data_IF_071855653772
#
_entry.id   IF_071855653772
#
_cell.length_a   1.000
_cell.length_b   1.000
_cell.length_c   1.000
_cell.angle_alpha   90.00
_cell.angle_beta   90.00
_cell.angle_gamma   90.00
#
_symmetry.space_group_name_H-M   'P 1'
#
loop_
_entity.id
_entity.type
_entity.pdbx_description
1 polymer ?
#
# COMPACT_ATOMS: atom_id res chain seq x y z
N UNK A 1 11.20 43.42 -26.02
CA UNK A 1 10.33 42.42 -26.55
C UNK A 1 8.85 43.12 -26.45
N UNK A 2 8.01 42.98 -28.25
CA UNK A 2 6.53 43.71 -27.92
C UNK A 2 5.74 43.04 -27.71
N UNK A 3 4.88 43.58 -26.69
CA UNK A 3 3.32 43.13 -26.68
C UNK A 3 3.18 41.77 -27.54
N UNK A 4 3.41 41.81 -28.92
CA UNK A 4 2.89 40.64 -29.85
C UNK A 4 3.54 39.26 -29.07
N UNK A 5 5.04 39.62 -29.05
CA UNK A 5 5.87 38.65 -29.15
C UNK A 5 5.33 37.72 -27.54
N UNK A 6 5.40 38.59 -26.80
CA UNK A 6 4.71 38.48 -25.35
C UNK A 6 3.38 37.87 -25.46
N UNK A 7 2.26 37.87 -25.98
CA UNK A 7 1.41 37.09 -25.96
C UNK A 7 1.22 35.90 -26.53
N UNK A 8 1.98 35.85 -27.87
CA UNK A 8 2.52 34.96 -28.54
C UNK A 8 2.80 33.37 -27.56
N UNK A 9 4.27 33.74 -26.56
CA UNK A 9 4.48 33.19 -25.73
C UNK A 9 3.74 32.90 -24.34
N UNK A 10 3.37 33.51 -24.15
CA UNK A 10 2.42 33.18 -23.16
C UNK A 10 0.78 32.52 -23.71
N UNK A 11 0.58 32.30 -25.07
CA UNK A 11 -0.58 31.16 -25.69
C UNK A 11 0.15 30.03 -25.77
N UNK A 12 1.26 30.08 -26.38
CA UNK A 12 2.17 28.48 -26.38
C UNK A 12 2.40 27.74 -24.89
N UNK A 13 2.93 28.93 -23.97
CA UNK A 13 3.47 27.77 -22.57
C UNK A 13 1.81 27.57 -21.87
N UNK A 14 0.72 28.84 -22.23
CA UNK A 14 -0.67 28.41 -21.40
C UNK A 14 -1.01 26.93 -22.29
N UNK A 15 -1.15 26.72 -23.60
CA UNK A 15 -1.47 25.62 -24.27
C UNK A 15 -0.39 24.04 -23.71
N UNK A 16 0.43 24.38 -24.15
CA UNK A 16 1.02 23.20 -23.53
C UNK A 16 0.69 22.99 -21.55
N UNK A 17 1.17 23.84 -20.88
CA UNK A 17 0.70 24.00 -19.44
C UNK A 17 -0.89 23.19 -19.05
N UNK A 18 -1.47 23.99 -20.10
CA UNK A 18 -3.08 23.08 -20.16
C UNK A 18 -3.26 21.55 -20.31
N UNK A 19 -2.41 21.26 -21.68
CA UNK A 19 -1.97 19.93 -21.89
C UNK A 19 -1.67 19.01 -20.64
N UNK A 20 -0.40 19.11 -19.60
CA UNK A 20 -0.54 19.03 -18.77
C UNK A 20 -1.47 18.62 -17.81
N UNK A 21 -2.11 19.77 -17.35
CA UNK A 21 -3.17 19.99 -16.03
C UNK A 21 -4.20 18.57 -16.38
N UNK A 22 -4.54 18.75 -17.94
CA UNK A 22 -5.22 17.30 -18.23
C UNK A 22 -5.32 16.34 -18.01
N UNK A 23 -3.62 16.05 -18.26
CA UNK A 23 -2.80 14.66 -18.01
C UNK A 23 -3.05 13.67 -16.41
N UNK A 24 -2.83 15.37 -15.55
CA UNK A 24 -2.63 15.51 -13.90
C UNK A 24 -3.83 14.96 -13.93
N UNK A 25 -5.43 16.04 -14.23
CA UNK A 25 -6.40 15.82 -13.57
C UNK A 25 -7.00 14.24 -14.12
N UNK A 26 -7.15 13.66 -15.50
CA UNK A 26 -7.29 12.35 -15.92
C UNK A 26 -6.13 11.01 -14.71
N UNK A 27 -5.37 11.57 -14.71
CA UNK A 27 -4.60 10.56 -14.26
C UNK A 27 -4.97 10.24 -12.28
N UNK A 28 -5.45 11.59 -11.90
CA UNK A 28 -5.84 11.84 -10.50
C UNK A 28 -7.43 11.09 -10.39
N UNK A 29 -8.03 11.17 -11.23
CA UNK A 29 -9.48 10.60 -11.46
C UNK A 29 -9.56 9.07 -11.65
N UNK A 30 -8.40 8.57 -12.59
CA UNK A 30 -8.79 6.98 -12.53
C UNK A 30 -7.30 6.95 -11.24
N UNK A 31 -6.73 7.11 -11.19
CA UNK A 31 -5.88 6.41 -9.47
C UNK A 31 -7.03 6.09 -8.52
N UNK A 32 -7.89 7.80 -8.15
CA UNK A 32 -8.73 7.69 -6.98
C UNK A 32 -10.04 6.54 -7.29
N UNK A 33 -10.32 6.18 -8.68
CA UNK A 33 -11.70 5.29 -9.09
C UNK A 33 -11.09 4.34 -9.38
N UNK A 34 -9.39 3.78 -9.12
CA UNK A 34 -9.08 2.65 -9.90
C UNK A 34 -10.12 1.49 -10.13
N UNK A 35 -10.83 1.09 -9.63
CA UNK A 35 -11.43 -0.11 -9.12
C UNK A 35 -12.44 -0.29 -10.44
N UNK A 36 -13.33 1.10 -10.83
CA UNK A 36 -14.04 1.22 -11.98
C UNK A 36 -12.91 1.25 -13.92
N UNK A 37 -12.03 1.74 -13.39
CA UNK A 37 -11.03 1.48 -14.79
C UNK A 37 -10.80 0.54 -14.82
N UNK A 38 -10.16 -0.28 -13.83
CA UNK A 38 -9.67 -1.75 -13.93
C UNK A 38 -10.28 -2.59 -12.37
N UNK A 39 -11.68 -2.60 -13.03
CA UNK A 39 -11.80 -3.91 -11.99
C UNK A 39 -11.05 -4.90 -12.51
N UNK A 40 -10.67 -5.85 -10.68
CA UNK A 40 -9.93 -7.07 -10.74
C UNK A 40 -10.34 -7.98 -11.35
N UNK A 41 -9.17 -8.46 -12.49
CA UNK A 41 -10.37 -9.41 -13.78
C UNK A 41 -10.45 -10.62 -12.43
N UNK A 42 -11.42 -11.22 -12.89
CA UNK A 42 -12.56 -12.53 -12.04
C UNK A 42 -11.22 -14.00 -12.39
N UNK A 43 -10.73 -13.10 -13.37
CA UNK A 43 -9.52 -14.54 -13.32
C UNK A 43 -7.82 -13.78 -13.30
N UNK A 44 -7.53 -13.30 -12.21
CA UNK A 44 -6.01 -13.82 -11.99
C UNK A 44 -5.28 -15.11 -12.45
N UNK A 45 -5.45 -15.43 -13.34
CA UNK A 45 -4.18 -16.55 -13.91
C UNK A 45 -3.52 -17.33 -13.11
N UNK A 46 -3.03 -16.72 -11.69
CA UNK A 46 -2.20 -17.16 -10.83
C UNK A 46 -3.44 -17.37 -9.32
N UNK A 47 -2.81 -18.78 -9.06
CA UNK A 47 -3.56 -19.05 -7.63
C UNK A 47 -3.49 -18.56 -6.67
N UNK A 48 -3.29 -17.08 -6.87
CA UNK A 48 -2.97 -16.19 -5.57
C UNK A 48 -3.20 -15.12 -6.37
N UNK A 49 -3.87 -13.97 -5.47
CA UNK A 49 -4.30 -12.69 -5.45
C UNK A 49 -3.61 -11.78 -6.74
N UNK A 50 -4.24 -10.43 -6.60
CA UNK A 50 -3.04 -9.73 -7.90
C UNK A 50 -2.21 -9.36 -7.67
N UNK A 51 -1.65 -9.17 -6.39
CA UNK A 51 -0.50 -8.55 -5.47
C UNK A 51 0.51 -9.84 -4.30
N UNK A 52 1.22 -10.27 -5.03
CA UNK A 52 2.42 -10.73 -4.12
C UNK A 52 3.02 -9.87 -3.25
N UNK A 53 2.61 -9.75 -1.98
CA UNK A 53 3.20 -8.42 -1.18
C UNK A 53 3.96 -9.14 -0.25
N UNK A 54 4.14 -10.34 0.30
CA UNK A 54 5.31 -11.32 1.17
C UNK A 54 5.41 -12.71 0.59
N UNK A 55 6.41 -13.58 0.83
CA UNK A 55 6.70 -14.75 0.93
C UNK A 55 7.77 -15.38 2.01
N UNK A 56 7.56 -16.61 2.54
CA UNK A 56 8.56 -17.13 3.17
C UNK A 56 8.57 -18.97 2.43
N UNK A 57 9.77 -19.21 2.47
CA UNK A 57 10.46 -20.29 2.56
C UNK A 57 10.98 -21.57 3.95
N UNK A 58 10.00 -22.44 4.44
CA UNK A 58 10.93 -22.84 5.27
C UNK A 58 12.19 -23.73 4.88
N UNK A 59 12.95 -23.05 6.18
CA UNK A 59 14.62 -23.65 5.75
C UNK A 59 14.87 -25.16 5.74
N UNK A 60 13.91 -25.90 7.09
CA UNK A 60 14.49 -27.18 6.55
C UNK A 60 13.11 -28.39 5.58
N UNK A 61 12.44 -27.35 4.98
CA UNK A 61 11.54 -28.41 4.01
C UNK A 61 11.49 -26.87 2.85
N UNK A 62 12.52 -26.78 1.94
CA UNK A 62 12.61 -25.80 1.10
C UNK A 62 10.93 -26.04 0.02
N UNK A 63 10.78 -27.18 -0.12
CA UNK A 63 9.11 -26.81 -0.94
C UNK A 63 8.07 -26.73 -0.21
N UNK A 64 8.05 -26.48 1.25
CA UNK A 64 7.27 -25.74 1.78
C UNK A 64 7.67 -24.04 1.59
N UNK A 65 6.21 -23.32 1.19
CA UNK A 65 6.29 -21.99 0.58
C UNK A 65 4.93 -21.29 1.24
N UNK A 66 5.24 -20.13 1.99
CA UNK A 66 4.30 -19.48 2.20
C UNK A 66 4.02 -17.81 1.38
N UNK A 67 3.16 -17.72 1.09
CA UNK A 67 2.90 -16.54 0.27
C UNK A 67 1.73 -15.58 0.62
N UNK A 68 2.07 -14.14 1.03
CA UNK A 68 1.21 -13.56 1.22
C UNK A 68 0.37 -12.53 -0.01
N UNK A 69 -0.92 -12.41 -0.03
CA UNK A 69 -1.37 -11.38 -0.95
C UNK A 69 -2.23 -10.33 -0.47
N UNK A 70 -2.93 -9.52 -1.24
CA UNK A 70 -4.20 -8.81 -0.63
C UNK A 70 -5.15 -9.58 -1.22
N UNK A 71 -5.36 -10.57 -0.93
CA UNK A 71 -6.60 -11.48 -1.43
C UNK A 71 -6.34 -13.12 0.22
N UNK A 72 -5.07 -12.72 0.78
CA UNK A 72 -4.89 -13.58 1.85
C UNK A 72 -3.55 -14.33 1.58
N UNK A 73 -3.63 -15.66 2.94
CA UNK A 73 -2.69 -16.80 2.53
C UNK A 73 -2.42 -17.69 1.89
N UNK A 74 -1.45 -18.28 1.16
CA UNK A 74 -1.30 -19.39 0.77
C UNK A 74 -0.13 -20.11 0.63
N UNK A 75 -0.41 -21.45 0.47
CA UNK A 75 0.68 -22.15 1.13
C UNK A 75 1.38 -23.40 -0.40
N UNK A 76 2.30 -23.75 -0.41
CA UNK A 76 2.65 -24.47 -1.26
C UNK A 76 3.41 -25.66 -0.45
N UNK A 77 2.83 -27.00 -0.88
CA UNK A 77 3.83 -28.23 -0.08
C UNK A 77 4.81 -28.69 -1.56
N UNK A 78 5.30 -27.70 -2.79
CA UNK A 78 5.69 -28.30 -4.17
C UNK A 78 6.69 -27.68 -4.50
N UNK A 79 7.32 -26.75 -3.61
CA UNK A 79 8.42 -25.35 -4.05
C UNK A 79 7.29 -24.27 -4.96
N UNK A 80 6.15 -24.40 -4.72
CA UNK A 80 5.69 -22.97 -5.45
C UNK A 80 4.93 -23.56 -6.32
N UNK A 81 4.93 -24.73 -7.17
CA UNK A 81 4.26 -25.37 -8.64
C UNK A 81 2.94 -24.97 -8.38
N UNK A 82 2.40 -24.96 -6.96
CA UNK A 82 1.03 -24.92 -7.07
C UNK A 82 0.50 -24.55 -5.59
N UNK A 83 -0.28 -23.62 -5.08
CA UNK A 83 -0.77 -22.89 -3.76
C UNK A 83 -2.34 -23.22 -3.83
N UNK A 84 -2.77 -23.43 -2.39
CA UNK A 84 -3.60 -23.40 -1.71
C UNK A 84 -4.15 -22.35 -0.60
N UNK A 85 -5.08 -21.81 -0.97
CA UNK A 85 -5.58 -20.87 0.20
C UNK A 85 -5.63 -21.25 1.67
N UNK A 86 -5.23 -20.71 2.48
CA UNK A 86 -5.46 -20.76 3.86
C UNK A 86 -6.51 -20.18 4.51
N UNK A 87 -7.29 -20.91 5.27
CA UNK A 87 -8.70 -20.01 5.55
C UNK A 87 -7.85 -19.34 7.01
N UNK A 88 -8.06 -18.20 6.93
CA UNK A 88 -7.86 -17.12 8.21
C UNK A 88 -9.35 -16.78 9.03
N UNK A 89 -8.84 -16.46 10.10
CA UNK A 89 -10.30 -16.48 11.08
C UNK A 89 -10.85 -15.21 10.83
N UNK A 90 -10.35 -14.23 10.12
CA UNK A 90 -10.52 -12.88 9.98
C UNK A 90 -11.26 -12.87 8.33
N UNK A 91 -11.94 -12.06 7.80
CA UNK A 91 -11.81 -11.50 6.70
C UNK A 91 -10.40 -11.22 5.89
N UNK A 92 -10.23 -11.38 4.76
CA UNK A 92 -9.01 -11.69 3.63
C UNK A 92 -8.76 -9.95 3.50
N UNK A 93 -7.74 -9.64 4.31
CA UNK A 93 -6.59 -8.54 4.06
C UNK A 93 -5.59 -8.33 3.24
N UNK A 94 -5.16 -7.20 2.91
CA UNK A 94 -3.46 -7.45 2.53
C UNK A 94 -2.50 -8.20 4.06
N UNK A 95 -1.88 -9.12 3.53
CA UNK A 95 -1.14 -9.83 4.57
C UNK A 95 0.33 -9.27 4.15
N UNK A 96 0.94 -8.68 4.59
CA UNK A 96 2.05 -7.65 4.97
C UNK A 96 3.28 -8.74 5.25
N UNK A 97 3.29 -9.65 6.28
CA UNK A 97 3.97 -10.40 5.98
C UNK A 97 3.65 -11.83 6.48
N UNK A 98 4.65 -13.09 6.01
CA UNK A 98 4.54 -14.20 6.10
C UNK A 98 5.65 -14.64 6.80
N UNK A 99 6.22 -15.65 7.53
CA UNK A 99 6.84 -16.70 8.36
C UNK A 99 6.42 -17.90 8.65
N UNK A 100 7.62 -18.64 8.49
CA UNK A 100 7.61 -19.88 9.34
C UNK A 100 8.22 -19.81 10.69
N UNK A 101 8.20 -20.86 11.46
CA UNK A 101 8.83 -20.70 12.80
C UNK A 101 10.48 -21.55 12.58
N UNK A 102 11.63 -21.17 12.60
CA UNK A 102 12.62 -22.00 11.62
C UNK A 102 12.63 -23.54 12.58
N UNK A 103 12.49 -23.80 13.20
CA UNK A 103 12.45 -25.20 13.98
C UNK A 103 11.12 -25.41 13.91
N UNK A 104 10.30 -25.40 13.47
CA UNK A 104 8.89 -26.26 13.59
C UNK A 104 8.00 -25.63 12.14
N UNK A 105 7.99 -26.46 11.17
CA UNK A 105 7.44 -26.86 9.89
C UNK A 105 6.42 -26.51 9.80
N UNK A 106 5.49 -26.91 10.71
CA UNK A 106 4.39 -26.52 10.93
C UNK A 106 3.76 -25.40 11.62
N UNK A 107 4.38 -24.53 11.94
CA UNK A 107 4.16 -23.13 12.65
C UNK A 107 4.37 -22.19 12.20
N UNK A 108 3.17 -21.78 11.67
CA UNK A 108 2.74 -20.44 10.15
C UNK A 108 2.48 -19.40 11.31
N UNK A 109 3.11 -17.83 10.62
CA UNK A 109 2.76 -16.62 10.93
C UNK A 109 2.17 -16.06 9.78
N UNK A 110 1.16 -14.75 10.42
CA UNK A 110 0.46 -13.89 9.09
C UNK A 110 0.89 -12.71 9.69
N UNK A 111 1.28 -11.42 8.96
CA UNK A 111 0.61 -10.07 9.13
C UNK A 111 -0.03 -9.63 8.79
N UNK A 112 -1.47 -9.27 9.23
CA UNK A 112 -2.43 -8.77 8.30
C UNK A 112 -2.28 -7.11 8.50
N UNK A 113 -2.45 -6.32 7.68
CA UNK A 113 -3.11 -4.68 7.81
C UNK A 113 -4.13 -4.52 8.45
N UNK A 114 -3.76 -3.86 9.43
CA UNK A 114 -5.17 -3.46 10.35
C UNK A 114 -5.25 -4.63 11.23
N UNK A 115 -5.07 -5.95 10.81
CA UNK A 115 -5.73 -7.09 11.76
C UNK A 115 -5.20 -7.38 12.82
N UNK A 116 -3.88 -7.39 12.68
CA UNK A 116 -2.65 -7.81 13.96
C UNK A 116 -1.97 -8.95 13.43
N UNK A 117 -1.14 -9.98 13.82
CA UNK A 117 -0.37 -11.09 14.18
C UNK A 117 -1.28 -12.00 14.18
N UNK A 118 -0.80 -12.93 13.80
CA UNK A 118 -1.77 -14.59 13.78
C UNK A 118 -0.50 -15.77 13.37
N UNK A 119 -0.44 -16.37 14.46
CA UNK A 119 -0.12 -17.71 14.10
C UNK A 119 -1.03 -19.08 14.31
N UNK A 120 -0.30 -20.06 13.34
CA UNK A 120 -0.84 -21.64 13.48
C UNK A 120 0.33 -22.59 13.72
N UNK A 121 -0.39 -23.68 14.72
CA UNK A 121 1.19 -24.28 14.72
C UNK A 121 0.59 -25.76 14.28
N UNK A 122 -0.19 -25.40 12.82
CA UNK A 122 -1.21 -26.74 12.48
C UNK A 122 -1.54 -27.10 11.09
N UNK A 123 0.00 -26.03 10.48
CA UNK A 123 0.33 -25.37 9.13
C UNK A 123 -1.03 -24.85 8.40
N UNK A 124 -1.55 -24.14 9.33
CA UNK A 124 -2.18 -22.94 8.88
C UNK A 124 -3.45 -23.30 8.86
N UNK A 125 -4.38 -24.74 9.24
CA UNK A 125 -5.73 -24.90 9.69
C UNK A 125 -6.07 -24.39 10.75
N UNK A 126 -5.82 -24.01 12.02
CA UNK A 126 -6.28 -23.06 12.57
C UNK A 126 -5.55 -22.25 13.26
N UNK A 127 -5.95 -20.89 13.44
CA UNK A 127 -4.86 -19.40 13.92
C UNK A 127 -5.46 -18.64 15.19
N UNK A 128 -4.70 -18.36 15.46
CA UNK A 128 -4.75 -17.55 16.92
C UNK A 128 -3.93 -16.45 17.09
N UNK A 129 -4.53 -15.38 16.99
CA UNK A 129 -4.62 -14.19 17.00
C UNK A 129 -3.21 -13.92 18.36
N UNK A 130 -2.01 -13.85 17.63
CA UNK A 130 -0.85 -13.16 18.85
C UNK A 130 -1.15 -11.49 19.30
N UNK A 131 -1.38 -11.53 20.54
CA UNK A 131 -1.44 -10.03 21.29
C UNK A 131 -0.43 -9.45 21.22
N UNK A 132 -0.57 -8.00 20.54
CA UNK A 132 0.37 -7.04 19.99
C UNK A 132 0.32 -5.85 20.75
N UNK A 133 0.75 -5.59 21.43
CA UNK A 133 0.96 -4.20 22.75
C UNK A 133 0.57 -2.70 21.70
N UNK A 134 0.56 -2.73 20.44
CA UNK A 134 0.87 -1.19 19.67
C UNK A 134 -0.08 -1.40 18.79
N UNK A 135 -0.79 -0.14 18.50
CA UNK A 135 -1.71 0.09 17.54
C UNK A 135 -1.11 0.14 15.98
N UNK A 136 0.30 0.92 16.26
CA UNK A 136 0.83 1.52 14.90
C UNK A 136 1.30 0.34 13.67
N UNK A 137 1.06 1.18 12.92
CA UNK A 137 1.11 0.45 11.53
C UNK A 137 2.77 -0.76 11.66
N UNK A 138 2.54 -2.61 11.35
CA UNK A 138 3.35 -3.06 11.09
C UNK A 138 4.50 -2.68 10.02
N UNK A 139 5.84 -2.96 10.05
CA UNK A 139 6.68 -2.19 8.87
C UNK A 139 7.34 -3.48 8.37
N UNK A 140 7.65 -4.36 9.45
CA UNK A 140 8.31 -5.39 9.46
C UNK A 140 8.14 -6.86 10.29
N UNK A 141 8.14 -7.39 10.06
CA UNK A 141 7.84 -9.33 10.84
C UNK A 141 9.15 -9.84 10.44
N UNK A 142 9.62 -10.44 11.88
CA UNK A 142 10.62 -11.58 11.75
C UNK A 142 10.42 -12.98 12.84
N UNK A 143 10.92 -13.73 12.63
CA UNK A 143 11.10 -14.72 13.75
C UNK A 143 12.46 -14.96 13.44
N UNK A 144 13.11 -14.99 14.67
CA UNK A 144 14.39 -15.78 15.03
C UNK A 144 14.80 -17.08 15.35
N UNK A 145 15.54 -18.10 15.52
CA UNK A 145 16.09 -19.18 15.52
C UNK A 145 15.51 -19.37 16.86
N UNK A 146 15.41 -18.84 17.71
CA UNK A 146 15.54 -19.23 19.28
C UNK A 146 14.05 -18.79 19.56
N UNK A 147 12.88 -18.65 18.35
CA UNK A 147 11.62 -18.38 18.72
C UNK A 147 11.17 -17.08 18.77
N UNK A 148 11.82 -16.01 19.33
CA UNK A 148 12.13 -15.05 19.28
C UNK A 148 10.96 -13.94 18.27
N UNK A 149 9.94 -12.73 18.40
CA UNK A 149 9.63 -12.57 17.46
C UNK A 149 9.75 -11.11 17.24
N UNK A 150 10.25 -10.24 16.28
CA UNK A 150 10.76 -8.99 16.13
C UNK A 150 9.69 -8.33 15.25
N UNK A 151 9.06 -7.23 16.08
CA UNK A 151 8.28 -6.48 15.13
C UNK A 151 8.42 -4.78 14.88
N UNK A 152 9.17 -4.56 13.83
CA UNK A 152 9.10 -3.01 13.57
C UNK A 152 8.12 -2.08 13.20
N UNK A 153 7.68 -1.15 13.90
CA UNK A 153 6.69 0.15 13.85
C UNK A 153 7.52 1.41 13.22
N UNK A 154 6.46 2.16 13.37
CA UNK A 154 7.21 3.59 13.85
C UNK A 154 7.33 3.96 15.01
N UNK A 155 7.18 3.10 16.37
CA UNK A 155 7.13 3.78 17.43
C UNK A 155 8.80 2.67 17.59
N UNK A 156 9.01 2.31 17.26
CA UNK A 156 10.70 0.98 17.49
C UNK A 156 10.19 -0.46 17.22
N UNK A 157 11.61 -0.91 17.16
CA UNK A 157 11.44 -2.43 17.12
C UNK A 157 10.52 -3.00 18.90
N UNK A 158 9.57 -3.63 18.14
CA UNK A 158 9.00 -4.72 20.00
C UNK A 158 9.67 -6.22 19.66
N UNK A 159 10.34 -6.46 20.87
CA UNK A 159 10.50 -7.94 20.44
C UNK A 159 9.74 -8.34 21.69
N UNK A 160 9.54 -9.77 21.01
CA UNK A 160 8.69 -11.27 22.05
C UNK A 160 9.10 -11.76 22.17
N UNK A 161 9.57 -11.97 23.42
CA UNK A 161 10.39 -13.63 24.14
C UNK A 161 9.42 -14.32 24.85
N UNK A 162 9.42 -15.13 24.65
CA UNK A 162 8.32 -16.25 24.69
C UNK A 162 6.58 -15.51 24.94
N UNK A 163 5.93 -15.34 25.86
CA UNK A 163 4.72 -14.17 25.99
C UNK A 163 5.01 -12.57 26.40
N UNK A 164 6.28 -12.48 26.49
CA UNK A 164 6.35 -10.75 27.13
C UNK A 164 6.55 -10.11 26.52
N UNK A 165 6.70 -9.05 25.77
CA UNK A 165 6.46 -7.79 24.65
C UNK A 165 7.57 -6.83 25.57
N UNK A 166 8.72 -6.51 24.99
CA UNK A 166 9.34 -5.23 25.01
C UNK A 166 9.67 -4.28 24.25
N UNK A 167 9.75 -3.35 24.34
CA UNK A 167 9.80 -2.24 23.44
C UNK A 167 11.28 -1.59 22.78
N UNK A 168 12.05 -1.43 22.62
CA UNK A 168 13.56 -0.68 22.27
C UNK A 168 12.90 0.52 21.47
N UNK A 169 12.83 1.38 21.96
CA UNK A 169 12.28 2.66 21.25
C UNK A 169 12.86 3.35 20.01
N UNK A 170 11.99 3.93 18.76
CA UNK A 170 12.95 4.41 17.71
C UNK A 170 13.44 5.78 18.43
N UNK A 171 14.60 5.69 17.71
CA UNK A 171 15.66 6.76 18.16
C UNK A 171 14.92 8.07 17.36
N UNK A 172 14.49 8.94 18.53
CA UNK A 172 14.31 9.98 17.73
C UNK A 172 15.34 10.78 17.04
N UNK A 173 14.83 11.02 15.62
CA UNK A 173 15.47 11.63 14.58
C UNK A 173 15.22 13.03 15.32
N UNK A 174 16.35 13.85 15.27
CA UNK A 174 16.44 15.34 15.40
C UNK A 174 15.94 15.82 14.03
N UNK A 175 15.46 15.45 13.29
CA UNK A 175 15.18 16.39 12.09
C UNK A 175 13.83 15.89 11.31
N UNK A 176 12.82 16.25 12.16
CA UNK A 176 11.44 15.82 12.48
C UNK A 176 10.60 16.82 11.43
N UNK A 177 11.22 17.95 11.43
CA UNK A 177 11.04 18.90 10.95
C UNK A 177 10.07 19.19 9.12
N UNK A 178 11.39 18.86 8.65
CA UNK A 178 11.40 18.41 7.13
C UNK A 178 10.62 17.21 6.50
N UNK A 179 10.47 16.36 7.43
CA UNK A 179 9.68 15.05 7.21
C UNK A 179 7.98 15.48 7.31
N UNK A 180 8.12 16.30 8.17
CA UNK A 180 6.70 16.47 8.48
C UNK A 180 6.05 17.56 7.54
N UNK A 181 6.78 18.64 7.35
CA UNK A 181 6.51 19.32 5.67
C UNK A 181 6.37 18.54 4.97
N UNK A 182 7.23 17.43 4.17
CA UNK A 182 6.94 16.80 3.13
C UNK A 182 5.87 15.65 3.31
N UNK A 183 5.17 15.40 4.58
CA UNK A 183 4.17 14.77 4.82
C UNK A 183 2.94 15.48 4.85
N UNK A 184 2.90 16.84 5.36
CA UNK A 184 2.03 17.62 5.27
C UNK A 184 1.89 17.93 3.61
N UNK A 185 2.58 18.15 2.99
CA UNK A 185 2.72 18.38 1.71
C UNK A 185 1.91 17.50 0.82
N UNK A 186 2.78 15.98 0.68
CA UNK A 186 2.08 15.30 0.25
C UNK A 186 0.14 14.69 0.70
N UNK A 187 0.06 15.08 1.64
CA UNK A 187 -1.44 14.64 2.08
C UNK A 187 -2.01 15.82 1.71
N UNK A 188 -1.94 16.88 1.44
CA UNK A 188 -2.60 18.07 0.97
C UNK A 188 -2.72 17.61 -0.53
N UNK A 189 -1.76 17.08 -1.13
CA UNK A 189 -1.46 17.18 -2.46
C UNK A 189 -2.39 15.81 -3.00
N UNK A 190 -2.65 14.79 -2.35
CA UNK A 190 -3.29 13.75 -2.79
C UNK A 190 -4.44 13.68 -1.96
N UNK A 191 -5.07 14.64 -0.95
CA UNK A 191 -5.83 14.70 -0.42
C UNK A 191 -6.25 14.34 0.84
N UNK A 192 -5.56 13.53 1.21
CA UNK A 192 -5.66 12.64 2.58
C UNK A 192 -6.06 13.22 3.94
N UNK A 193 -4.89 14.58 3.87
CA UNK A 193 -5.31 16.05 4.64
C UNK A 193 -6.83 15.57 5.54
N UNK A 194 -7.81 15.81 4.77
CA UNK A 194 -9.38 16.02 4.40
C UNK A 194 -9.89 14.63 4.72
N UNK A 195 -9.25 13.44 4.91
CA UNK A 195 -9.86 12.02 5.48
C UNK A 195 -10.58 11.59 4.10
N UNK A 196 -12.12 11.07 4.71
CA UNK A 196 -12.88 10.42 3.56
C UNK A 196 -13.25 11.45 2.35
N UNK A 197 -13.36 12.90 2.77
CA UNK A 197 -13.69 13.75 2.31
C UNK A 197 -12.99 14.20 0.97
N UNK A 198 -11.31 14.11 1.03
CA UNK A 198 -9.78 14.52 -0.17
C UNK A 198 -10.48 13.58 -0.76
N UNK A 199 -10.71 12.49 -1.32
CA UNK A 199 -11.22 12.53 -2.83
C UNK A 199 -12.39 13.08 -3.43
N UNK A 200 -12.75 13.23 -2.96
CA UNK A 200 -14.20 14.07 -3.55
C UNK A 200 -13.79 15.36 -3.74
N UNK A 201 -12.86 15.64 -2.67
CA UNK A 201 -12.43 17.15 -3.19
C UNK A 201 -11.32 17.40 -4.27
N UNK A 202 -10.39 16.27 -4.31
CA UNK A 202 -9.47 16.01 -5.24
C UNK A 202 -10.05 15.96 -6.77
N UNK A 203 -10.96 15.00 -6.83
CA UNK A 203 -12.02 14.69 -8.08
C UNK A 203 -12.74 15.95 -8.23
N UNK A 204 -13.50 16.99 -7.79
CA UNK A 204 -13.98 18.07 -8.08
C UNK A 204 -13.24 19.04 -8.28
N UNK A 205 -11.38 19.32 -7.86
CA UNK A 205 -10.49 20.15 -8.32
C UNK A 205 -9.91 19.75 -9.97
N UNK A 206 -10.19 17.89 -10.25
CA UNK A 206 -9.92 17.88 -11.14
C UNK A 206 -10.52 17.92 -12.27
N UNK A 207 -11.87 18.00 -11.82
CA UNK A 207 -12.64 17.89 -12.57
C UNK A 207 -13.02 19.83 -13.55
N UNK A 208 -13.11 20.62 -11.84
CA UNK A 208 -12.69 22.33 -12.37
C UNK A 208 -11.85 22.33 -13.42
N UNK A 209 -10.29 21.66 -13.35
CA UNK A 209 -9.00 22.10 -13.99
C UNK A 209 -9.47 21.80 -15.82
N UNK A 210 -10.02 20.61 -15.86
CA UNK A 210 -10.54 19.66 -17.40
C UNK A 210 -11.60 21.14 -17.98
N UNK A 211 -12.73 21.78 -17.23
CA UNK A 211 -13.90 22.66 -17.34
C UNK A 211 -13.07 23.71 -17.88
N UNK A 212 -12.36 24.25 -16.65
CA UNK A 212 -11.61 25.48 -17.30
C UNK A 212 -10.33 25.29 -18.31
N UNK A 213 -9.81 24.38 -18.92
CA UNK A 213 -8.75 24.09 -20.27
C UNK A 213 -10.03 24.39 -21.29
N UNK A 214 -10.94 23.39 -21.05
CA UNK A 214 -11.93 23.30 -22.54
C UNK A 214 -12.84 24.78 -22.62
N UNK A 215 -13.38 25.16 -21.46
CA UNK A 215 -13.56 27.10 -22.02
C UNK A 215 -12.94 27.53 -22.43
N UNK A 216 -11.35 28.22 -22.27
CA UNK A 216 -9.92 28.55 -22.36
C UNK A 216 -9.82 27.88 -23.68
N UNK A 217 -9.86 27.15 -24.10
CA UNK A 217 -9.80 26.11 -25.85
C UNK A 217 -11.35 27.17 -26.38
N UNK A 218 -12.29 26.68 -25.99
CA UNK A 218 -13.57 27.64 -27.08
C UNK A 218 -13.31 28.89 -26.80
N UNK A 219 -13.18 29.86 -26.08
CA UNK A 219 -12.63 31.42 -25.94
C UNK A 219 -12.00 31.48 -26.91
N UNK A 220 -10.89 30.78 -26.69
CA UNK A 220 -9.13 31.12 -27.72
C UNK A 220 -9.79 31.21 -29.24
N UNK A 221 -10.59 29.58 -29.52
CA UNK A 221 -11.21 29.49 -30.96
C UNK A 221 -11.85 30.67 -31.34
N UNK A 222 -12.77 31.19 -30.30
CA UNK A 222 -13.89 32.43 -30.79
C UNK A 222 -13.16 33.57 -31.00
N UNK A 223 -12.14 33.83 -30.61
CA UNK A 223 -10.82 34.80 -30.89
C UNK A 223 -10.12 35.06 -31.86
N UNK A 224 -10.03 33.83 -32.22
CA UNK A 224 -8.95 33.82 -33.42
C UNK A 224 -9.81 33.51 -34.91
N UNK A 225 -11.36 33.61 -34.65
CA UNK A 225 -12.20 33.34 -36.22
C UNK A 225 -12.89 34.60 -36.01
#
# INVERSE_FOLDING_TARGET
MTTKKLRSLHRQIGLAASLWLVIAALTTLVLNHRKLFFPPSAQSNGPYGQYLLSHAICASQPELVLVGTDAGVFTSENGGKSFIQVTLPVEASQVVAVAFHPNEPSHYYAVLRQKGIFSSLDSGKLWTKINFPSQAPIQSFHVGFDGTISVLTNEGLHRRVQENWSLIPAVARTDSSQRDFLRIAYNLHDGTAWGPLGLWITDLLSLSILGLVCSGVVLWKRQAA
#
